data_IF_112517156143
#
_entry.id   IF_112517156143
#
_cell.length_a   1.000
_cell.length_b   1.000
_cell.length_c   1.000
_cell.angle_alpha   90.00
_cell.angle_beta   90.00
_cell.angle_gamma   90.00
#
_symmetry.space_group_name_H-M   'P 1'
#
loop_
_entity.id
_entity.type
_entity.pdbx_description
1 polymer ?
#
# COMPACT_ATOMS: atom_id res chain seq x y z
N UNK A 1 44.00 -51.53 -34.69
CA UNK A 1 43.19 -51.86 -33.90
C UNK A 1 43.97 -52.09 -32.11
N UNK A 2 43.49 -51.15 -31.34
CA UNK A 2 42.42 -50.08 -30.73
C UNK A 2 42.97 -49.00 -29.84
N UNK A 3 42.72 -47.72 -30.20
CA UNK A 3 43.09 -46.45 -30.07
C UNK A 3 42.68 -45.21 -30.35
N UNK A 4 41.25 -45.83 -30.35
CA UNK A 4 40.25 -44.19 -30.61
C UNK A 4 39.27 -44.28 -30.00
N UNK A 5 39.07 -44.63 -28.35
CA UNK A 5 38.42 -44.54 -27.19
C UNK A 5 38.50 -43.54 -26.62
N UNK A 6 39.42 -42.47 -26.73
CA UNK A 6 39.77 -41.71 -24.92
C UNK A 6 39.38 -40.65 -25.46
N UNK A 7 38.41 -39.81 -26.68
CA UNK A 7 38.22 -38.63 -26.65
C UNK A 7 36.64 -37.99 -26.55
N UNK A 8 35.92 -39.06 -26.29
CA UNK A 8 34.06 -39.09 -26.19
C UNK A 8 33.80 -38.41 -24.46
N UNK A 9 35.11 -38.35 -23.62
CA UNK A 9 34.55 -38.19 -22.41
C UNK A 9 34.72 -36.72 -21.76
N UNK A 10 35.25 -35.69 -22.46
CA UNK A 10 35.51 -34.72 -22.20
C UNK A 10 34.70 -33.74 -22.92
N UNK A 11 33.34 -33.86 -23.52
CA UNK A 11 32.41 -32.96 -24.22
C UNK A 11 30.85 -32.84 -23.18
N UNK A 12 30.90 -33.64 -22.32
CA UNK A 12 29.41 -34.08 -21.49
C UNK A 12 29.36 -33.81 -20.24
N UNK A 13 30.29 -31.78 -19.80
CA UNK A 13 30.15 -31.13 -18.75
C UNK A 13 30.42 -29.47 -19.61
N UNK A 14 29.72 -28.95 -19.67
CA UNK A 14 29.45 -27.88 -20.34
C UNK A 14 28.02 -27.55 -20.56
N UNK A 15 27.24 -28.21 -20.30
CA UNK A 15 25.68 -27.77 -19.84
C UNK A 15 25.45 -26.87 -18.68
N UNK A 16 26.10 -25.41 -18.95
CA UNK A 16 25.81 -24.67 -18.18
C UNK A 16 24.63 -24.34 -17.72
N UNK A 17 23.84 -24.73 -17.46
CA UNK A 17 22.32 -24.63 -16.63
C UNK A 17 22.47 -22.99 -16.84
N UNK A 18 21.82 -22.44 -17.37
CA UNK A 18 20.82 -20.89 -18.10
C UNK A 18 19.63 -21.30 -17.24
N UNK A 19 20.28 -21.52 -15.75
CA UNK A 19 18.47 -21.11 -15.09
C UNK A 19 18.43 -19.47 -15.76
N UNK A 20 17.89 -19.01 -16.28
CA UNK A 20 17.13 -17.74 -15.88
C UNK A 20 16.43 -17.86 -15.00
N UNK A 21 17.32 -17.59 -13.47
CA UNK A 21 15.83 -17.14 -12.62
C UNK A 21 15.25 -15.80 -13.00
N UNK A 22 13.87 -16.52 -12.99
CA UNK A 22 12.92 -15.81 -13.29
C UNK A 22 13.11 -14.44 -12.40
N UNK A 23 13.13 -13.05 -12.79
CA UNK A 23 13.57 -12.21 -12.05
C UNK A 23 12.38 -11.88 -10.95
N UNK A 24 13.15 -12.41 -9.42
CA UNK A 24 11.85 -12.42 -8.55
C UNK A 24 11.16 -11.08 -8.71
N UNK A 25 10.25 -11.91 -9.19
CA UNK A 25 9.01 -10.53 -8.68
C UNK A 25 8.65 -10.38 -7.43
N UNK A 26 8.70 -9.40 -6.96
CA UNK A 26 9.10 -9.06 -5.42
C UNK A 26 7.71 -8.22 -5.28
N UNK A 27 6.42 -8.85 -5.82
CA UNK A 27 4.92 -8.65 -5.76
C UNK A 27 4.21 -9.24 -6.29
N UNK A 28 3.87 -10.53 -5.85
CA UNK A 28 3.02 -11.60 -5.80
C UNK A 28 1.59 -11.30 -5.39
N UNK A 29 0.95 -10.43 -5.53
CA UNK A 29 -0.12 -10.32 -5.05
C UNK A 29 -1.84 -10.57 -5.73
N UNK A 30 -0.90 -11.53 -7.11
CA UNK A 30 -2.00 -11.89 -7.70
C UNK A 30 -1.49 -13.55 -8.16
N UNK A 31 -0.84 -13.75 -7.38
CA UNK A 31 -0.50 -15.31 -7.26
C UNK A 31 -0.98 -16.48 -7.18
N UNK A 32 -1.94 -17.25 -7.19
CA UNK A 32 -2.79 -18.42 -7.01
C UNK A 32 -4.03 -18.09 -7.07
N UNK A 33 -4.32 -16.69 -7.82
CA UNK A 33 -5.74 -16.06 -8.06
C UNK A 33 -6.39 -16.23 -9.55
N UNK A 34 -7.22 -17.27 -10.08
CA UNK A 34 -7.68 -17.61 -11.22
C UNK A 34 -7.83 -16.13 -11.86
N UNK A 35 -8.54 -15.22 -11.53
CA UNK A 35 -9.27 -14.01 -12.26
C UNK A 35 -8.49 -13.09 -11.57
N UNK A 36 -7.44 -12.38 -11.62
CA UNK A 36 -7.09 -11.19 -10.67
C UNK A 36 -6.43 -9.75 -11.62
N UNK A 37 -6.91 -8.70 -11.36
CA UNK A 37 -6.03 -7.72 -11.80
C UNK A 37 -5.14 -7.01 -10.24
N UNK A 38 -4.03 -6.94 -10.71
CA UNK A 38 -3.02 -6.27 -10.12
C UNK A 38 -2.84 -4.73 -10.00
N UNK A 39 -3.08 -3.78 -9.02
CA UNK A 39 -3.11 -2.89 -9.21
C UNK A 39 -1.92 -2.15 -8.38
N UNK A 40 -0.74 -1.76 -8.98
CA UNK A 40 0.48 -1.04 -8.23
C UNK A 40 0.23 0.76 -7.92
N UNK A 41 0.50 0.72 -6.37
CA UNK A 41 0.55 1.89 -5.70
C UNK A 41 2.20 2.57 -5.84
N UNK A 42 2.25 3.51 -5.68
CA UNK A 42 3.31 4.27 -5.95
C UNK A 42 4.24 4.07 -4.85
N UNK A 43 5.38 4.79 -4.70
CA UNK A 43 6.71 4.70 -3.60
C UNK A 43 5.85 5.53 -2.79
N UNK A 44 5.23 4.99 -1.44
CA UNK A 44 4.78 5.99 -0.35
C UNK A 44 6.35 5.74 0.60
N UNK A 45 6.22 7.43 1.37
CA UNK A 45 7.36 7.95 2.40
C UNK A 45 6.79 7.48 3.23
N UNK A 46 8.03 6.72 4.39
CA UNK A 46 7.88 6.54 5.71
C UNK A 46 8.36 7.54 6.06
N UNK A 47 8.04 8.16 7.29
CA UNK A 47 9.12 8.91 8.11
C UNK A 47 10.20 8.57 8.28
N UNK A 48 11.40 8.52 8.87
CA UNK A 48 12.58 7.89 9.63
C UNK A 48 12.31 8.06 10.91
N UNK A 49 12.18 6.76 11.41
CA UNK A 49 12.21 7.23 13.13
C UNK A 49 12.86 7.80 14.10
N UNK A 50 12.67 9.21 14.97
CA UNK A 50 13.54 9.61 15.45
C UNK A 50 13.65 9.40 17.20
N UNK A 51 12.45 8.57 17.67
CA UNK A 51 12.13 8.66 19.15
C UNK A 51 11.19 7.24 18.86
N UNK A 52 11.02 6.80 20.41
CA UNK A 52 10.09 5.70 20.89
C UNK A 52 8.60 5.70 20.40
N UNK A 53 7.81 7.11 20.30
CA UNK A 53 6.79 7.24 19.59
C UNK A 53 7.08 7.02 17.76
N UNK A 54 6.53 6.01 17.21
CA UNK A 54 7.20 6.12 15.68
C UNK A 54 6.30 6.45 14.99
N UNK A 55 6.12 7.51 14.23
CA UNK A 55 5.15 8.27 13.16
C UNK A 55 4.96 6.75 12.30
N UNK A 56 3.27 6.49 11.92
CA UNK A 56 2.66 5.78 10.85
C UNK A 56 2.42 6.55 9.90
N UNK A 57 2.47 6.12 8.67
CA UNK A 57 2.11 6.47 7.30
C UNK A 57 1.17 5.67 6.78
N UNK A 58 -0.09 6.12 6.43
CA UNK A 58 -0.95 5.28 5.92
C UNK A 58 -1.77 5.24 4.55
N UNK A 59 -1.51 4.54 3.91
CA UNK A 59 -1.62 4.57 2.35
C UNK A 59 -3.00 3.41 2.01
N UNK A 60 -3.93 4.14 0.99
CA UNK A 60 -5.07 3.45 0.78
C UNK A 60 -5.31 3.01 -0.36
N UNK A 61 -5.53 1.89 -1.23
CA UNK A 61 -5.64 1.59 -2.74
C UNK A 61 -6.96 0.85 -2.47
N UNK A 62 -7.36 1.22 -4.05
CA UNK A 62 -8.96 0.51 -4.17
C UNK A 62 -8.53 0.33 -5.21
N UNK A 63 -9.22 -1.05 -5.91
CA UNK A 63 -9.50 -2.20 -6.79
C UNK A 63 -11.19 -0.94 -7.63
N UNK A 64 -11.43 -1.46 -8.93
CA UNK A 64 -12.32 -1.32 -9.84
C UNK A 64 -13.33 -1.71 -8.97
N UNK A 65 -14.41 -1.11 -10.34
CA UNK A 65 -15.79 -1.42 -9.28
C UNK A 65 -16.15 -2.59 -9.48
N UNK A 66 -17.13 -3.68 -8.73
CA UNK A 66 -17.24 -5.01 -8.75
C UNK A 66 -16.03 -6.03 -8.60
N UNK A 67 -14.62 -5.24 -8.54
CA UNK A 67 -14.01 -6.22 -8.00
C UNK A 67 -13.42 -6.10 -5.87
N UNK A 68 -13.21 -7.10 -5.44
CA UNK A 68 -12.49 -7.07 -4.08
C UNK A 68 -11.27 -7.54 -4.34
N UNK A 69 -10.55 -6.80 -3.26
CA UNK A 69 -8.63 -7.13 -2.69
C UNK A 69 -8.87 -8.57 -2.45
N UNK A 70 -8.22 -9.59 -3.06
CA UNK A 70 -8.08 -11.21 -3.17
C UNK A 70 -6.72 -11.28 -2.71
N UNK A 71 -5.45 -10.43 -2.25
CA UNK A 71 -3.97 -9.76 -2.30
C UNK A 71 -3.69 -8.93 -2.01
N UNK A 72 -2.21 -9.21 -1.50
CA UNK A 72 -2.01 -8.11 -0.66
C UNK A 72 -0.57 -8.02 -0.98
N UNK A 73 0.53 -7.16 -1.65
CA UNK A 73 1.87 -7.17 -1.22
C UNK A 73 3.05 -5.91 -0.76
N UNK A 74 3.98 -5.62 -0.46
CA UNK A 74 4.75 -4.54 -0.80
C UNK A 74 5.81 -4.99 -0.86
N UNK A 75 6.83 -3.86 -1.09
CA UNK A 75 7.96 -4.29 -1.83
C UNK A 75 8.74 -2.77 -0.57
N UNK A 76 9.42 -2.70 0.21
CA UNK A 76 10.34 -2.32 0.78
C UNK A 76 11.65 -1.96 0.64
N UNK A 77 11.84 -0.62 0.57
CA UNK A 77 13.59 -0.15 0.57
C UNK A 77 14.37 -0.02 1.69
N UNK A 78 14.00 -0.79 3.09
CA UNK A 78 14.37 -1.05 3.98
C UNK A 78 13.83 -2.53 4.46
N UNK A 79 14.73 -3.80 5.08
CA UNK A 79 14.24 -4.20 6.40
C UNK A 79 13.37 -3.81 7.52
N UNK A 80 14.15 -2.83 7.71
CA UNK A 80 13.12 -1.91 8.80
C UNK A 80 12.15 -1.19 8.73
N UNK A 81 11.34 -1.41 7.86
CA UNK A 81 9.81 -1.17 7.58
C UNK A 81 8.85 -2.14 7.55
N UNK A 82 8.28 -1.64 8.88
CA UNK A 82 7.04 -2.73 9.43
C UNK A 82 6.19 -2.51 8.68
N UNK A 83 5.16 -3.31 7.47
CA UNK A 83 4.28 -3.16 7.23
C UNK A 83 2.98 -4.13 7.73
N UNK A 84 1.81 -3.59 7.82
CA UNK A 84 0.42 -4.04 8.15
C UNK A 84 -0.95 -3.48 7.28
N UNK A 85 -1.95 -4.11 7.24
CA UNK A 85 -2.80 -3.55 6.83
C UNK A 85 -4.32 -3.70 6.91
N UNK A 86 -4.98 -2.93 6.88
CA UNK A 86 -6.04 -2.46 7.74
C UNK A 86 -7.28 -2.60 6.43
N UNK A 87 -8.14 -3.65 6.58
CA UNK A 87 -9.49 -4.12 5.50
C UNK A 87 -10.49 -4.19 6.08
N UNK A 88 -11.86 -4.47 5.42
CA UNK A 88 -12.56 -5.16 6.43
C UNK A 88 -12.64 -6.56 6.39
N UNK A 89 -12.99 -6.97 8.06
CA UNK A 89 -13.29 -8.78 7.87
C UNK A 89 -15.22 -8.53 7.39
N UNK A 90 -14.97 -9.93 6.63
CA UNK A 90 -16.32 -10.53 6.58
C UNK A 90 -15.92 -12.13 6.61
N UNK A 91 -16.82 -12.91 7.21
CA UNK A 91 -16.91 -14.38 6.73
C UNK A 91 -17.63 -14.60 5.61
N UNK A 92 -17.01 -15.64 5.13
CA UNK A 92 -15.61 -16.30 5.04
C UNK A 92 -14.61 -15.60 4.36
N UNK A 93 -13.72 -15.38 4.86
CA UNK A 93 -11.88 -14.61 4.15
C UNK A 93 -11.26 -15.52 4.54
N UNK A 94 -10.43 -16.29 3.16
CA UNK A 94 -9.12 -16.72 2.83
C UNK A 94 -7.77 -15.89 3.80
N UNK A 95 -6.92 -16.08 4.48
CA UNK A 95 -6.20 -14.99 4.37
C UNK A 95 -5.21 -13.90 3.58
N UNK A 96 -5.68 -12.70 3.51
CA UNK A 96 -5.54 -11.77 2.43
C UNK A 96 -5.98 -11.57 1.58
N UNK A 97 -7.67 -11.93 1.83
CA UNK A 97 -8.89 -11.82 1.30
C UNK A 97 -9.26 -10.69 1.81
N UNK A 98 -9.99 -9.70 1.59
CA UNK A 98 -10.81 -8.57 2.31
C UNK A 98 -12.15 -9.06 1.51
N UNK A 99 -13.42 -8.62 2.17
CA UNK A 99 -14.66 -8.25 1.60
C UNK A 99 -14.82 -6.83 1.33
N UNK A 100 -13.75 -6.21 0.82
CA UNK A 100 -14.03 -4.94 0.37
C UNK A 100 -13.30 -4.49 -0.78
N UNK A 101 -13.53 -3.67 -1.67
CA UNK A 101 -13.03 -2.95 -2.39
C UNK A 101 -11.41 -2.11 -2.05
N UNK A 102 -11.33 -1.86 -1.38
CA UNK A 102 -10.26 -0.78 -0.56
C UNK A 102 -9.33 -1.60 0.86
N UNK A 103 -8.49 -1.63 0.54
CA UNK A 103 -8.06 -1.98 1.55
C UNK A 103 -6.66 -0.48 2.21
N UNK A 104 -5.77 -0.23 3.44
CA UNK A 104 -5.01 0.58 3.88
C UNK A 104 -3.99 -0.04 4.29
N UNK A 105 -3.02 -0.08 3.74
CA UNK A 105 -2.16 -0.16 3.97
C UNK A 105 -0.72 0.81 5.43
N UNK A 106 -0.63 0.45 6.49
CA UNK A 106 0.19 1.01 7.29
C UNK A 106 1.47 0.54 7.71
N UNK A 107 2.18 1.68 7.51
CA UNK A 107 3.85 1.51 7.51
C UNK A 107 4.26 2.14 8.22
N UNK A 108 5.46 1.25 9.33
CA UNK A 108 6.00 2.10 10.30
C UNK A 108 8.12 1.83 9.76
N UNK A 109 8.56 3.19 10.16
CA UNK A 109 10.15 2.66 10.47
C UNK A 109 10.50 1.99 11.57
N UNK A 110 10.91 1.12 11.53
CA UNK A 110 11.50 0.60 12.85
C UNK A 110 13.17 0.59 13.42
N UNK A 111 13.63 1.18 12.53
CA UNK A 111 15.11 1.12 12.46
C UNK A 111 16.03 2.69 12.56
N UNK A 112 17.33 2.74 12.57
CA UNK A 112 17.55 4.47 12.50
C UNK A 112 18.01 4.66 11.56
N UNK A 113 17.92 4.29 10.32
CA UNK A 113 18.27 4.80 9.26
C UNK A 113 18.57 6.42 8.55
N UNK A 114 19.48 7.07 8.30
CA UNK A 114 19.08 7.89 7.67
C UNK A 114 18.73 8.78 6.20
N UNK A 115 18.34 7.59 5.44
CA UNK A 115 17.74 6.98 4.08
C UNK A 115 16.19 7.96 4.17
N UNK A 116 16.00 7.65 2.83
CA UNK A 116 14.35 7.75 2.65
C UNK A 116 13.79 6.68 2.22
N UNK A 117 13.25 5.91 3.82
CA UNK A 117 12.13 4.84 3.55
C UNK A 117 11.25 5.02 3.24
N UNK A 118 11.01 3.79 2.24
CA UNK A 118 9.38 3.99 1.52
C UNK A 118 9.13 2.49 1.24
N UNK A 119 7.96 2.59 0.68
CA UNK A 119 7.61 0.87 0.66
C UNK A 119 6.02 1.00 -0.41
N UNK A 120 6.46 0.34 -1.57
CA UNK A 120 5.43 0.28 -2.52
C UNK A 120 4.51 -0.55 -2.41
N UNK A 121 2.80 -0.75 -1.72
CA UNK A 121 1.74 -1.23 -2.05
C UNK A 121 1.41 -2.09 -3.29
N UNK A 122 1.02 -2.78 -3.48
CA UNK A 122 0.44 -3.85 -4.07
C UNK A 122 -0.60 -4.24 -3.84
N UNK A 123 -1.63 -4.62 -4.90
CA UNK A 123 -3.31 -5.09 -3.91
C UNK A 123 -3.25 -5.58 -5.32
N UNK A 124 -4.32 -6.81 -5.21
CA UNK A 124 -4.66 -8.31 -6.10
C UNK A 124 -6.02 -8.07 -5.70
N UNK A 125 -6.64 -7.47 -7.61
CA UNK A 125 -7.87 -7.69 -7.46
C UNK A 125 -8.95 -8.69 -8.13
N UNK A 126 -9.84 -9.78 -7.09
CA UNK A 126 -10.75 -10.44 -7.32
C UNK A 126 -12.01 -10.11 -8.14
N UNK A 127 -12.66 -10.44 -8.80
CA UNK A 127 -14.08 -10.17 -9.10
C UNK A 127 -15.05 -10.77 -7.92
N UNK A 128 -16.05 -9.54 -7.23
CA UNK A 128 -16.74 -10.09 -6.06
C UNK A 128 -17.85 -11.27 -6.34
N UNK A 129 -17.72 -12.44 -6.35
CA UNK A 129 -18.48 -13.64 -6.55
C UNK A 129 -17.81 -14.89 -5.51
N UNK A 130 -19.31 -15.05 -4.77
CA UNK A 130 -19.46 -16.03 -4.09
C UNK A 130 -19.42 -15.48 -2.14
N UNK A 131 -20.89 -15.46 -1.66
CA UNK A 131 -22.05 -15.26 -0.68
C UNK A 131 -22.59 -15.84 -0.04
N UNK A 132 -22.37 -17.49 0.39
CA UNK A 132 -22.92 -18.31 1.05
C UNK A 132 -23.98 -17.68 2.14
N UNK A 133 -25.25 -18.06 2.21
CA UNK A 133 -26.26 -17.62 3.10
C UNK A 133 -25.78 -18.53 4.14
N UNK A 134 -25.98 -17.27 5.27
CA UNK A 134 -25.34 -17.28 6.73
C UNK A 134 -26.78 -18.36 7.64
N UNK A 135 -26.36 -19.19 8.59
CA UNK A 135 -26.97 -20.03 9.01
C UNK A 135 -26.88 -18.86 10.88
N UNK A 136 -27.55 -18.21 11.46
CA UNK A 136 -27.44 -17.52 12.48
C UNK A 136 -27.03 -18.49 13.54
N UNK A 137 -25.92 -18.64 14.79
CA UNK A 137 -25.73 -19.63 15.80
C UNK A 137 -25.48 -18.78 17.12
N UNK A 138 -25.90 -17.28 16.64
CA UNK A 138 -26.10 -17.23 18.39
C UNK A 138 -26.75 -15.47 18.87
N UNK A 139 -27.39 -15.66 19.54
CA UNK A 139 -28.49 -14.54 20.90
C UNK A 139 -27.54 -13.61 21.77
N UNK A 140 -26.74 -12.94 20.61
CA UNK A 140 -26.31 -11.37 22.15
C UNK A 140 -24.96 -10.95 21.64
N UNK A 141 -24.56 -11.16 19.77
CA UNK A 141 -23.23 -11.03 19.15
C UNK A 141 -23.65 -10.06 18.10
N UNK A 142 -23.14 -8.70 18.12
CA UNK A 142 -23.12 -8.01 16.96
C UNK A 142 -22.32 -8.31 15.82
N UNK A 143 -22.85 -8.42 14.77
CA UNK A 143 -22.30 -8.61 13.57
C UNK A 143 -21.12 -7.71 13.23
N UNK A 144 -19.62 -7.76 12.78
CA UNK A 144 -19.30 -6.74 12.62
C UNK A 144 -19.47 -5.67 11.55
N UNK A 145 -19.78 -4.74 12.26
CA UNK A 145 -20.12 -3.27 11.36
C UNK A 145 -19.44 -2.60 10.36
N UNK A 146 -19.52 -1.38 10.20
CA UNK A 146 -18.56 -0.18 9.50
C UNK A 146 -18.59 0.99 9.97
N UNK A 147 -18.35 1.10 11.50
CA UNK A 147 -18.95 1.60 12.94
C UNK A 147 -17.97 3.13 12.26
N UNK A 148 -16.68 2.86 11.72
CA UNK A 148 -15.62 4.19 11.06
C UNK A 148 -15.79 3.92 9.51
N UNK A 149 -15.86 4.90 8.27
CA UNK A 149 -16.11 4.58 7.00
C UNK A 149 -14.23 6.05 6.96
N UNK A 150 -13.08 5.65 6.36
CA UNK A 150 -11.86 5.99 5.94
C UNK A 150 -12.40 6.16 4.51
N UNK A 151 -12.48 7.88 4.60
CA UNK A 151 -12.59 8.40 3.61
C UNK A 151 -11.24 9.36 2.88
N UNK A 152 -10.65 9.19 1.75
CA UNK A 152 -9.24 9.26 1.29
C UNK A 152 -9.47 10.36 0.27
N UNK A 153 -8.02 11.14 -0.28
CA UNK A 153 -8.57 11.39 -1.59
C UNK A 153 -6.56 11.98 -2.13
N UNK A 154 -6.39 11.48 -3.51
CA UNK A 154 -5.07 11.48 -3.42
C UNK A 154 -5.33 13.03 -4.63
N UNK A 155 -3.94 13.48 -4.10
CA UNK A 155 -3.98 15.11 -5.18
C UNK A 155 -2.72 15.30 -5.30
N UNK A 156 -2.36 15.52 -7.21
CA UNK A 156 -1.14 15.84 -7.57
C UNK A 156 0.03 17.00 -6.56
N UNK A 157 0.63 16.62 -5.77
CA UNK A 157 2.03 17.99 -5.88
C UNK A 157 1.85 18.12 -6.71
N UNK A 158 2.65 19.38 -6.97
CA UNK A 158 2.95 20.48 -7.91
C UNK A 158 4.36 21.71 -6.88
N UNK A 159 5.03 22.03 -8.12
CA UNK A 159 5.83 23.24 -7.37
C UNK A 159 4.86 24.38 -6.81
N UNK A 160 5.29 24.76 -5.37
CA UNK A 160 4.91 25.69 -4.85
C UNK A 160 4.01 25.76 -3.83
N UNK A 161 3.09 26.25 -2.83
CA UNK A 161 2.13 25.93 -1.56
C UNK A 161 0.99 25.59 -2.30
N UNK A 162 0.48 24.46 -1.53
CA UNK A 162 -0.92 24.22 -2.07
C UNK A 162 -2.23 23.92 -0.48
N UNK A 163 -2.67 23.99 -0.41
CA UNK A 163 -3.96 23.39 0.82
C UNK A 163 -5.49 22.52 0.12
N UNK A 164 -4.92 21.27 0.46
CA UNK A 164 -6.07 20.33 0.46
C UNK A 164 -7.08 19.80 1.77
N UNK A 165 -8.31 20.05 1.39
CA UNK A 165 -9.14 19.90 2.56
C UNK A 165 -10.16 18.87 2.05
N UNK A 166 -10.09 17.70 3.09
CA UNK A 166 -11.32 16.28 2.79
C UNK A 166 -12.10 16.41 4.28
N UNK A 167 -13.26 16.29 4.37
CA UNK A 167 -14.20 16.23 5.39
C UNK A 167 -14.90 14.95 5.56
N UNK A 168 -15.71 14.30 6.35
CA UNK A 168 -16.71 13.65 7.01
C UNK A 168 -17.44 14.40 6.42
N UNK A 169 -18.54 13.38 6.03
CA UNK A 169 -20.49 13.85 5.37
C UNK A 169 -20.77 14.74 6.19
N UNK A 170 -22.26 15.17 6.22
CA UNK A 170 -23.07 15.59 6.85
C UNK A 170 -23.35 14.27 8.31
N UNK A 171 -23.32 14.69 9.58
CA UNK A 171 -24.29 13.05 10.18
C UNK A 171 -22.85 12.76 10.41
N UNK A 172 -21.91 12.70 10.24
CA UNK A 172 -20.37 11.89 10.89
C UNK A 172 -19.71 12.67 11.93
N UNK A 173 -18.86 12.21 12.24
CA UNK A 173 -17.93 13.13 13.23
C UNK A 173 -16.73 12.63 13.15
N UNK A 174 -15.70 13.23 12.86
CA UNK A 174 -13.66 12.96 12.82
C UNK A 174 -13.42 12.09 13.92
N UNK A 175 -13.09 11.27 13.41
CA UNK A 175 -12.10 10.24 15.05
C UNK A 175 -10.47 10.19 14.77
N UNK A 176 -10.56 10.43 13.25
CA UNK A 176 -8.78 10.38 13.29
C UNK A 176 -8.37 10.86 12.08
N UNK A 177 -7.73 11.48 11.42
CA UNK A 177 -6.92 12.12 10.28
C UNK A 177 -5.36 11.89 10.20
N UNK A 178 -4.88 11.68 8.81
CA UNK A 178 -3.63 11.53 8.27
C UNK A 178 -3.67 11.47 7.07
N UNK A 179 -2.43 12.20 6.07
CA UNK A 179 -1.63 12.49 5.17
C UNK A 179 -0.24 11.23 4.57
N UNK A 180 0.10 11.16 3.66
CA UNK A 180 1.17 10.21 3.06
C UNK A 180 1.61 10.55 1.81
N UNK A 181 2.95 10.65 1.43
CA UNK A 181 3.08 11.31 0.12
C UNK A 181 3.75 9.96 -0.67
N UNK A 182 3.55 10.16 -1.94
CA UNK A 182 3.69 9.22 -2.83
C UNK A 182 4.47 9.58 -3.95
N UNK A 183 5.26 8.90 -4.46
CA UNK A 183 5.96 9.40 -6.09
C UNK A 183 5.43 7.94 -6.82
N UNK A 184 4.88 8.10 -8.12
CA UNK A 184 4.74 7.30 -9.19
C UNK A 184 6.15 7.41 -9.68
N UNK A 185 7.09 6.39 -9.40
CA UNK A 185 8.32 6.42 -9.97
C UNK A 185 8.81 4.79 -10.15
N UNK A 186 9.88 4.25 -11.04
CA UNK A 186 9.74 3.13 -11.36
C UNK A 186 10.70 2.60 -10.32
N UNK A 187 11.72 2.64 -10.04
CA UNK A 187 12.33 3.18 -8.96
C UNK A 187 12.27 3.73 -7.48
N UNK A 188 12.46 3.14 -6.04
CA UNK A 188 12.71 4.17 -4.79
C UNK A 188 13.04 5.44 -4.91
N UNK A 189 12.38 6.21 -4.53
CA UNK A 189 12.75 7.50 -4.41
C UNK A 189 13.37 7.90 -3.95
N UNK A 190 14.73 8.77 -4.65
CA UNK A 190 15.69 9.19 -3.82
C UNK A 190 15.62 9.73 -2.33
N UNK A 191 16.48 10.59 -1.81
CA UNK A 191 16.47 11.32 -0.44
C UNK A 191 16.36 12.79 -0.54
N UNK A 192 16.56 13.04 -1.63
CA UNK A 192 16.16 14.24 -2.18
C UNK A 192 15.00 14.78 -2.48
N UNK A 193 14.32 13.76 -3.02
CA UNK A 193 13.39 13.88 -4.14
C UNK A 193 12.06 13.80 -2.56
N UNK A 194 12.29 12.97 -1.71
CA UNK A 194 11.35 12.65 -0.69
C UNK A 194 11.70 13.90 -0.34
N UNK A 195 12.85 14.82 0.28
CA UNK A 195 12.61 16.46 0.96
C UNK A 195 12.03 17.17 0.40
N UNK A 196 11.96 17.21 -1.38
CA UNK A 196 11.11 18.14 -1.88
C UNK A 196 9.59 18.23 -2.41
N UNK A 197 9.39 17.79 -0.56
CA UNK A 197 7.84 17.33 -0.34
C UNK A 197 7.68 17.68 1.36
N UNK A 198 6.98 18.71 1.39
CA UNK A 198 6.19 18.57 2.82
C UNK A 198 5.26 18.96 2.81
N UNK A 199 4.47 18.67 4.31
CA UNK A 199 3.14 18.59 4.72
C UNK A 199 2.54 19.12 5.87
N UNK A 200 2.14 19.53 6.22
CA UNK A 200 1.49 19.59 7.80
C UNK A 200 0.24 19.59 7.51
N UNK A 201 -0.73 18.86 8.68
CA UNK A 201 -2.03 18.64 9.07
C UNK A 201 -2.61 19.19 10.02
N UNK A 202 -3.56 20.13 9.94
CA UNK A 202 -4.98 20.58 10.75
C UNK A 202 -6.22 20.15 11.24
N UNK A 203 -6.45 20.02 11.73
CA UNK A 203 -8.38 19.90 12.01
C UNK A 203 -9.15 21.11 12.09
N UNK A 204 -10.14 21.35 11.36
CA UNK A 204 -10.64 22.58 11.76
C UNK A 204 -12.61 22.02 11.82
N UNK A 205 -12.61 22.50 13.14
CA UNK A 205 -14.45 22.40 13.17
C UNK A 205 -14.95 21.10 13.43
N UNK A 206 -13.49 19.93 14.32
CA UNK A 206 -13.80 18.30 14.29
C UNK A 206 -14.25 17.78 13.36
N UNK A 207 -14.28 18.28 11.97
CA UNK A 207 -14.90 17.58 10.71
C UNK A 207 -14.24 17.55 9.50
N UNK A 208 -13.26 18.58 9.78
CA UNK A 208 -12.42 18.62 8.27
C UNK A 208 -10.85 18.75 8.29
N UNK A 209 -10.42 17.44 7.94
CA UNK A 209 -8.67 17.60 7.66
C UNK A 209 -8.02 18.78 6.06
N UNK A 210 -6.97 19.57 7.03
CA UNK A 210 -6.81 20.25 5.92
C UNK A 210 -5.13 19.90 5.61
N UNK A 211 -4.68 19.71 5.06
CA UNK A 211 -3.51 19.63 4.81
C UNK A 211 -2.76 20.61 3.71
N UNK A 212 -1.77 21.50 4.66
CA UNK A 212 -1.47 22.29 3.43
C UNK A 212 0.27 21.82 3.21
N UNK A 213 0.83 22.14 2.07
CA UNK A 213 1.51 21.59 1.62
C UNK A 213 2.60 22.37 0.54
N UNK A 214 3.98 21.55 0.50
CA UNK A 214 4.85 22.61 -0.36
C UNK A 214 5.32 21.26 -1.35
N UNK A 215 5.54 21.76 -2.46
CA UNK A 215 6.47 21.35 -3.44
C UNK A 215 7.48 22.19 -4.50
N UNK A 216 8.52 21.15 -4.11
CA UNK A 216 10.03 22.31 -4.76
C UNK A 216 9.89 22.14 -6.46
N UNK A 217 10.80 22.11 -6.96
CA UNK A 217 10.94 22.53 -8.42
C UNK A 217 10.87 20.44 -9.15
N UNK A 218 11.88 20.23 -7.90
CA UNK A 218 12.21 18.79 -8.44
C UNK A 218 10.63 17.57 -8.22
N UNK A 219 9.50 18.27 -7.94
CA UNK A 219 8.37 16.97 -8.13
C UNK A 219 7.64 17.61 -9.97
N UNK A 220 8.15 18.70 -10.20
CA UNK A 220 8.19 18.96 -11.73
C UNK A 220 8.25 17.79 -12.61
N UNK A 221 9.37 17.04 -12.25
CA UNK A 221 9.76 15.74 -13.16
C UNK A 221 9.42 14.57 -12.70
N UNK A 222 8.69 14.79 -12.18
CA UNK A 222 8.12 12.86 -11.15
C UNK A 222 6.25 13.29 -11.04
N UNK A 223 5.56 12.17 -11.03
CA UNK A 223 4.28 12.06 -10.34
C UNK A 223 3.83 12.23 -9.27
N UNK A 224 5.01 13.71 -8.00
CA UNK A 224 4.28 13.01 -6.90
C UNK A 224 2.87 13.33 -6.32
N UNK A 225 2.61 13.13 -5.55
CA UNK A 225 1.19 13.07 -4.69
C UNK A 225 1.33 13.32 -3.34
N UNK A 226 -0.10 13.70 -2.38
CA UNK A 226 -0.38 13.67 -1.14
C UNK A 226 -1.77 12.62 -1.29
N UNK A 227 -1.95 11.22 -0.23
CA UNK A 227 -3.33 11.13 0.03
C UNK A 227 -3.27 11.66 1.54
N UNK A 228 -4.53 12.18 1.11
CA UNK A 228 -5.36 12.85 2.81
C UNK A 228 -6.34 12.00 3.09
N UNK A 229 -6.46 11.43 4.42
CA UNK A 229 -7.24 10.56 4.78
C UNK A 229 -8.28 11.58 6.05
N UNK A 230 -9.09 11.07 6.25
CA UNK A 230 -10.17 11.22 7.07
C UNK A 230 -10.56 10.29 7.34
N UNK A 231 -11.07 9.70 8.87
CA UNK A 231 -11.95 8.39 9.46
C UNK A 231 -12.97 9.26 10.01
N UNK A 232 -13.59 8.61 9.86
CA UNK A 232 -15.18 9.01 9.90
C UNK A 232 -16.04 8.52 10.17
N UNK A 233 -16.66 8.79 11.54
CA UNK A 233 -17.78 7.78 12.40
C UNK A 233 -19.27 7.99 12.29
N UNK A 234 -20.14 7.36 11.98
CA UNK A 234 -21.63 7.45 12.58
C UNK A 234 -22.10 7.05 14.10
N UNK A 235 -20.86 6.49 15.10
CA UNK A 235 -21.31 6.20 16.35
C UNK A 235 -21.89 7.81 17.26
N UNK A 236 -23.17 8.06 17.21
CA UNK A 236 -23.12 8.78 18.23
C UNK A 236 -22.23 8.93 19.67
#
# INVERSE_FOLDING_TARGET
>A
MTRSFRIAALVATLAAALVVAAPAGSANECEGLQVCVPIVGPWVSVPAAGGAARPEVRWQLTCPRSFIVGGLDARLTERAIDVSFVGLLGSPVNPGITTSRSVTFVATHVGRSSGAPSFKPYIGCMPARGGGSRVPTSVSVFPPGQPATLRSKTVRVRPGAATVNLGCRPGERLVGASHAFGFFTRTPPSASLVSSVSGTRAVRGGKVVVVSLRGDAEVGGVRAVVQVQALCSRSR
#
